data_IF_263145122543
#
_entry.id   IF_263145122543
#
_cell.length_a   1.000
_cell.length_b   1.000
_cell.length_c   1.000
_cell.angle_alpha   90.00
_cell.angle_beta   90.00
_cell.angle_gamma   90.00
#
_symmetry.space_group_name_H-M   'P 1'
#
loop_
_entity.id
_entity.type
_entity.pdbx_description
1 polymer ?
#
# COMPACT_ATOMS: atom_id res chain seq x y z
N UNK A 1 -15.29 -4.77 25.48
CA UNK A 1 -14.12 -6.14 24.81
C UNK A 1 -15.18 -6.57 24.12
N UNK A 2 -14.41 -7.72 23.21
CA UNK A 2 -15.11 -8.45 22.54
C UNK A 2 -15.51 -9.87 24.18
N UNK A 3 -16.62 -10.33 23.83
CA UNK A 3 -17.40 -11.43 24.74
C UNK A 3 -16.49 -12.50 24.31
N UNK A 4 -15.60 -12.89 25.45
CA UNK A 4 -15.07 -14.41 25.38
C UNK A 4 -13.37 -14.30 24.96
N UNK A 5 -13.05 -12.85 25.01
CA UNK A 5 -11.61 -12.69 24.58
C UNK A 5 -10.55 -11.44 25.96
N UNK A 6 -9.79 -12.12 26.81
CA UNK A 6 -9.22 -10.94 27.29
C UNK A 6 -8.17 -10.04 26.18
N UNK A 7 -8.26 -8.82 26.74
CA UNK A 7 -7.34 -7.94 26.05
C UNK A 7 -6.32 -8.28 25.28
N UNK A 8 -5.44 -9.13 25.66
CA UNK A 8 -3.88 -9.74 25.64
C UNK A 8 -4.29 -10.56 24.24
N UNK A 9 -5.18 -11.90 24.51
CA UNK A 9 -5.65 -12.49 23.44
C UNK A 9 -6.23 -11.61 22.37
N UNK A 10 -7.02 -10.61 22.48
CA UNK A 10 -7.47 -9.87 21.14
C UNK A 10 -6.55 -9.27 20.40
N UNK A 11 -5.54 -8.64 21.09
CA UNK A 11 -4.37 -7.90 20.81
C UNK A 11 -3.09 -8.59 20.29
N UNK A 12 -3.04 -10.04 20.27
CA UNK A 12 -2.36 -11.15 19.50
C UNK A 12 -3.00 -11.54 18.05
N UNK A 13 -4.21 -11.30 17.86
CA UNK A 13 -5.00 -11.30 17.01
C UNK A 13 -4.49 -10.62 15.44
N UNK A 14 -4.57 -10.74 14.39
CA UNK A 14 -3.91 -10.02 13.04
C UNK A 14 -5.55 -8.57 12.99
N UNK A 15 -5.36 -8.19 12.36
CA UNK A 15 -6.36 -6.71 12.38
C UNK A 15 -7.54 -7.57 11.66
N UNK A 16 -7.73 -8.18 10.45
CA UNK A 16 -8.62 -8.46 10.04
C UNK A 16 -9.67 -9.73 10.78
N UNK A 17 -8.92 -10.22 11.37
CA UNK A 17 -9.08 -11.25 12.45
C UNK A 17 -10.14 -10.49 13.58
N UNK A 18 -9.47 -9.16 14.54
CA UNK A 18 -10.04 -8.57 15.38
C UNK A 18 -11.15 -7.81 14.60
N UNK A 19 -11.81 -7.73 13.29
CA UNK A 19 -12.64 -6.91 13.21
C UNK A 19 -13.54 -7.83 12.78
N UNK A 20 -13.46 -9.56 11.91
CA UNK A 20 -14.46 -9.99 11.96
C UNK A 20 -15.29 -11.08 13.44
N UNK A 21 -13.90 -10.74 14.57
CA UNK A 21 -14.73 -11.21 15.82
C UNK A 21 -15.88 -9.99 15.76
N UNK A 22 -15.26 -9.04 16.28
CA UNK A 22 -16.45 -7.51 16.65
C UNK A 22 -17.85 -7.52 15.76
N UNK A 23 -17.69 -7.61 14.45
CA UNK A 23 -18.60 -8.23 13.34
C UNK A 23 -19.52 -8.91 14.13
N UNK A 24 -18.90 -10.22 14.31
CA UNK A 24 -19.43 -11.50 14.61
C UNK A 24 -20.30 -11.13 16.33
N UNK A 25 -19.16 -10.74 17.18
CA UNK A 25 -19.85 -10.28 18.55
C UNK A 25 -21.26 -9.65 18.59
N UNK A 26 -21.07 -8.78 17.59
CA UNK A 26 -22.23 -7.39 17.17
C UNK A 26 -23.60 -8.10 16.57
N UNK A 27 -23.44 -9.50 16.16
CA UNK A 27 -24.70 -10.02 15.89
C UNK A 27 -25.00 -9.53 14.77
N UNK A 28 -23.73 -9.08 13.53
CA UNK A 28 -23.82 -8.83 12.29
C UNK A 28 -23.11 -9.80 11.58
N UNK A 29 -23.66 -9.83 10.54
CA UNK A 29 -23.15 -11.29 9.11
C UNK A 29 -22.43 -10.54 8.07
N UNK A 30 -21.31 -11.39 7.98
CA UNK A 30 -20.26 -10.23 7.04
C UNK A 30 -19.45 -11.51 5.93
N UNK A 31 -19.82 -11.49 5.21
CA UNK A 31 -19.48 -13.13 4.23
C UNK A 31 -17.44 -12.68 4.01
N UNK A 32 -17.18 -11.46 3.90
CA UNK A 32 -16.21 -11.33 3.51
C UNK A 32 -15.25 -10.58 3.83
N UNK A 33 -15.23 -10.30 5.35
CA UNK A 33 -14.27 -9.54 6.37
C UNK A 33 -12.92 -9.89 6.44
N UNK A 34 -12.60 -11.22 5.59
CA UNK A 34 -11.18 -11.88 6.27
C UNK A 34 -10.54 -11.08 4.33
N UNK A 35 -11.39 -10.97 3.57
CA UNK A 35 -11.24 -10.99 1.92
C UNK A 35 -11.91 -9.67 1.30
N UNK A 36 -11.62 -8.85 2.03
CA UNK A 36 -11.92 -7.45 1.31
C UNK A 36 -11.51 -7.09 -0.36
N UNK A 37 -12.78 -6.79 -0.82
CA UNK A 37 -11.73 -6.90 -2.30
C UNK A 37 -12.11 -4.98 -2.51
N UNK A 38 -11.10 -4.19 -2.88
CA UNK A 38 -11.35 -2.47 -3.62
C UNK A 38 -11.47 -2.46 -4.80
N UNK A 39 -12.31 -3.39 -5.67
CA UNK A 39 -12.60 -2.88 -7.51
C UNK A 39 -13.46 -1.88 -7.33
N UNK A 40 -14.46 -1.85 -6.29
CA UNK A 40 -15.38 -1.09 -6.45
C UNK A 40 -15.08 0.70 -6.46
N UNK A 41 -13.68 0.81 -5.90
CA UNK A 41 -13.20 2.16 -5.71
C UNK A 41 -12.42 2.48 -6.16
N UNK A 42 -12.30 1.97 -8.05
CA UNK A 42 -11.51 2.28 -8.58
C UNK A 42 -12.30 3.79 -9.69
N UNK A 43 -11.61 4.29 -10.51
CA UNK A 43 -12.30 5.22 -11.64
C UNK A 43 -11.65 4.99 -12.98
N UNK A 44 -12.02 5.98 -13.52
CA UNK A 44 -11.40 6.15 -14.88
C UNK A 44 -10.19 6.94 -14.68
N UNK A 45 -8.86 6.18 -15.47
CA UNK A 45 -7.71 7.51 -15.38
C UNK A 45 -7.26 7.42 -16.63
N UNK A 46 -7.40 7.18 -17.45
CA UNK A 46 -7.23 7.41 -19.14
C UNK A 46 -6.62 8.45 -18.95
N UNK A 47 -6.60 9.67 -18.91
CA UNK A 47 -6.21 11.03 -18.91
C UNK A 47 -4.92 11.00 -18.31
N UNK A 48 -4.86 10.67 -17.41
CA UNK A 48 -4.23 10.22 -16.28
C UNK A 48 -2.87 9.68 -16.65
N UNK A 49 -3.35 8.40 -17.39
CA UNK A 49 -2.34 7.23 -17.49
C UNK A 49 -1.80 8.14 -19.05
N UNK A 50 -2.47 8.74 -19.52
CA UNK A 50 -1.88 8.97 -21.26
C UNK A 50 -1.01 10.46 -20.81
N UNK A 51 -0.96 11.41 -20.03
CA UNK A 51 -0.56 12.84 -19.38
C UNK A 51 0.72 12.51 -19.43
N UNK A 52 0.73 11.26 -17.82
CA UNK A 52 2.56 10.55 -17.70
C UNK A 52 2.37 9.58 -18.42
N UNK A 53 2.02 8.89 -19.95
CA UNK A 53 2.87 7.81 -20.91
C UNK A 53 2.89 6.56 -19.57
N UNK A 54 1.92 6.38 -19.29
CA UNK A 54 1.95 5.20 -18.06
C UNK A 54 1.40 3.71 -18.63
N UNK A 55 2.86 3.19 -19.08
CA UNK A 55 2.36 1.66 -19.67
C UNK A 55 2.21 0.79 -18.80
N UNK A 56 3.59 0.18 -18.49
CA UNK A 56 4.46 -0.46 -17.68
C UNK A 56 5.08 -0.07 -16.49
N UNK A 57 4.61 0.31 -15.37
CA UNK A 57 5.04 0.97 -14.11
C UNK A 57 5.32 0.51 -12.83
N UNK A 58 6.16 0.69 -11.80
CA UNK A 58 6.19 -0.06 -10.29
C UNK A 58 5.74 0.99 -9.73
N UNK A 59 5.36 1.14 -8.98
CA UNK A 59 5.05 1.95 -8.26
C UNK A 59 5.39 2.33 -6.74
N UNK A 60 5.93 2.89 -6.25
CA UNK A 60 5.90 3.03 -4.66
C UNK A 60 5.21 3.56 -3.92
N UNK A 61 5.66 3.94 -2.64
CA UNK A 61 4.77 4.32 -1.32
C UNK A 61 5.86 4.18 -0.27
N UNK A 62 6.90 5.61 -0.18
CA UNK A 62 7.91 5.52 0.47
C UNK A 62 7.48 6.16 1.54
N UNK A 63 6.21 6.86 1.81
CA UNK A 63 6.41 7.80 3.17
C UNK A 63 4.84 7.34 3.87
N UNK A 64 5.14 8.18 4.85
CA UNK A 64 4.06 7.17 6.33
C UNK A 64 3.75 8.38 6.76
N UNK A 65 2.26 8.26 7.75
CA UNK A 65 1.67 9.12 8.43
C UNK A 65 3.01 10.03 9.09
N UNK A 66 3.08 11.56 9.04
CA UNK A 66 4.56 11.99 10.07
C UNK A 66 4.60 11.63 11.46
N UNK A 67 4.29 11.15 11.94
CA UNK A 67 4.11 10.66 13.65
C UNK A 67 4.68 8.90 13.07
N UNK A 68 4.59 8.22 12.24
CA UNK A 68 5.36 6.99 12.27
C UNK A 68 6.34 7.03 11.57
N UNK A 69 7.49 7.70 11.51
CA UNK A 69 8.77 7.72 10.67
C UNK A 69 9.21 6.53 10.61
N UNK A 70 9.70 5.89 11.85
CA UNK A 70 9.92 4.58 11.70
C UNK A 70 9.64 3.58 11.22
N UNK A 71 8.68 3.41 10.14
CA UNK A 71 7.57 2.93 9.44
C UNK A 71 8.45 2.98 8.11
N UNK A 72 9.22 4.16 7.69
CA UNK A 72 10.13 4.51 6.44
C UNK A 72 11.19 3.82 6.27
N UNK A 73 10.96 2.54 5.33
CA UNK A 73 12.47 2.24 5.09
C UNK A 73 13.07 3.62 4.32
N UNK A 74 14.36 3.50 4.28
CA UNK A 74 15.51 4.87 3.82
C UNK A 74 15.68 4.65 2.34
N UNK A 75 16.00 3.49 1.79
CA UNK A 75 16.60 2.96 0.59
C UNK A 75 15.97 2.84 -0.73
N UNK A 76 14.61 3.60 -0.91
CA UNK A 76 13.55 4.02 -2.21
C UNK A 76 14.48 4.52 -3.21
N UNK A 77 15.79 5.54 -3.01
CA UNK A 77 16.39 5.99 -4.08
C UNK A 77 17.32 4.66 -4.59
N UNK A 78 17.69 4.22 -3.78
CA UNK A 78 18.65 2.98 -3.93
C UNK A 78 18.20 1.92 -4.38
N UNK A 79 17.01 1.59 -4.48
CA UNK A 79 16.09 0.77 -4.77
C UNK A 79 15.37 1.37 -6.38
N UNK A 80 15.00 2.57 -6.64
CA UNK A 80 14.83 2.79 -8.07
C UNK A 80 16.43 3.13 -9.24
N UNK A 81 17.47 3.19 -8.29
CA UNK A 81 18.43 3.03 -9.39
C UNK A 81 18.95 1.48 -9.68
N UNK A 82 18.48 1.03 -8.76
CA UNK A 82 18.86 -0.28 -9.17
C UNK A 82 17.98 -1.43 -10.25
N UNK A 83 16.50 -1.11 -10.34
CA UNK A 83 15.21 -1.52 -10.76
C UNK A 83 15.80 -0.32 -12.25
N UNK A 84 16.55 0.61 -12.23
CA UNK A 84 16.66 1.15 -13.73
C UNK A 84 17.70 0.75 -14.23
N UNK A 85 18.82 0.38 -13.57
CA UNK A 85 19.89 -0.27 -14.19
C UNK A 85 19.62 -1.86 -14.28
N UNK A 86 18.70 -3.13 -13.88
CA UNK A 86 18.40 -4.23 -14.38
C UNK A 86 17.67 -4.14 -15.07
N UNK A 87 16.25 -3.64 -15.25
CA UNK A 87 15.40 -3.25 -16.26
C UNK A 87 15.24 -2.59 -17.12
N UNK A 88 16.23 -1.27 -17.27
CA UNK A 88 16.39 -0.14 -18.16
C UNK A 88 14.98 0.78 -18.03
N UNK A 89 14.74 0.85 -19.26
CA UNK A 89 13.57 1.58 -19.91
C UNK A 89 12.20 0.54 -19.65
N UNK A 90 12.12 -0.74 -19.59
CA UNK A 90 11.12 -1.30 -19.37
C UNK A 90 9.95 -1.19 -18.59
N UNK A 91 10.45 -0.40 -17.41
CA UNK A 91 9.40 -0.08 -16.05
C UNK A 91 9.70 1.41 -16.15
N UNK A 92 8.64 2.08 -15.94
CA UNK A 92 8.50 3.26 -15.26
C UNK A 92 8.65 3.30 -13.97
N UNK A 93 9.25 4.49 -13.51
CA UNK A 93 9.21 4.04 -11.80
C UNK A 93 8.40 5.32 -11.21
N UNK A 94 7.30 5.34 -10.45
CA UNK A 94 6.49 6.39 -10.29
C UNK A 94 6.23 6.35 -8.40
N UNK A 95 5.63 7.64 -7.92
CA UNK A 95 5.76 7.88 -6.90
C UNK A 95 3.88 8.33 -6.96
N UNK A 96 3.18 8.03 -5.86
CA UNK A 96 1.69 8.80 -6.03
C UNK A 96 1.72 9.55 -4.53
N UNK A 97 2.20 10.48 -4.39
CA UNK A 97 2.02 11.19 -2.74
C UNK A 97 0.80 11.75 -2.10
N UNK A 98 0.61 11.50 -0.95
CA UNK A 98 -0.38 12.28 -0.37
C UNK A 98 -0.47 13.91 -0.45
N UNK A 99 -1.23 14.53 0.06
CA UNK A 99 -1.46 16.03 -0.07
C UNK A 99 -0.02 16.57 0.61
N UNK A 100 0.50 16.07 1.98
CA UNK A 100 1.10 16.60 2.67
C UNK A 100 3.10 15.74 1.78
N UNK A 101 2.98 14.99 1.44
CA UNK A 101 4.25 14.76 1.09
C UNK A 101 4.89 14.60 -0.67
N UNK A 102 3.49 15.80 -1.43
CA UNK A 102 4.28 16.05 -2.78
C UNK A 102 5.37 16.72 -2.36
N UNK A 103 6.02 17.59 -1.81
CA UNK A 103 7.05 18.68 -1.38
C UNK A 103 8.26 17.89 -1.40
N UNK A 104 7.93 16.25 -0.47
CA UNK A 104 8.95 15.13 -0.24
C UNK A 104 8.87 14.37 -1.12
N UNK A 105 8.09 14.27 -2.09
CA UNK A 105 8.20 12.99 -3.10
C UNK A 105 9.40 13.81 -4.26
N UNK A 106 9.61 14.68 -4.25
CA UNK A 106 10.28 15.49 -5.20
C UNK A 106 11.84 14.54 -5.07
N UNK A 107 12.49 14.28 -3.84
CA UNK A 107 13.75 14.06 -3.66
C UNK A 107 13.67 12.14 -3.64
N UNK A 108 12.78 11.50 -4.19
CA UNK A 108 12.88 10.33 -4.67
C UNK A 108 12.78 10.12 -6.13
N UNK A 109 13.97 9.30 -6.41
CA UNK A 109 13.92 9.22 -7.88
C UNK A 109 13.17 8.33 -8.63
N UNK A 110 11.71 8.92 -8.95
CA UNK A 110 10.81 8.37 -9.54
C UNK A 110 9.97 9.73 -10.11
N UNK A 111 9.20 9.64 -11.12
CA UNK A 111 8.30 10.11 -11.38
C UNK A 111 6.96 10.66 -10.29
N UNK A 112 6.81 12.12 -10.16
CA UNK A 112 5.57 12.27 -9.34
C UNK A 112 4.39 12.11 -10.26
N UNK A 113 3.02 11.77 -9.66
CA UNK A 113 1.79 11.35 -10.53
C UNK A 113 0.97 12.20 -9.61
N UNK A 114 0.17 13.39 -10.02
CA UNK A 114 -0.29 14.24 -9.70
C UNK A 114 -1.55 14.48 -10.52
N UNK A 115 -2.66 14.71 -9.93
CA UNK A 115 -4.01 15.44 -11.09
C UNK A 115 -4.12 16.92 -11.34
N UNK A 116 -3.60 17.33 -11.84
CA UNK A 116 -3.29 18.97 -11.94
C UNK A 116 -2.90 19.47 -10.72
N UNK A 117 -1.34 18.74 -10.40
CA UNK A 117 -0.86 19.74 -9.71
C UNK A 117 -1.32 19.01 -8.37
N UNK A 118 -2.41 17.97 -8.13
CA UNK A 118 -2.81 18.00 -6.53
C UNK A 118 -2.47 16.60 -6.23
N UNK A 119 -2.48 15.92 -4.81
CA UNK A 119 -2.58 14.34 -4.95
C UNK A 119 -3.62 13.67 -5.61
N UNK A 120 -3.53 12.90 -6.04
CA UNK A 120 -4.32 11.64 -6.56
C UNK A 120 -5.89 11.53 -5.06
N UNK A 121 -7.00 11.63 -5.84
CA UNK A 121 -8.03 11.10 -5.15
C UNK A 121 -7.69 9.25 -4.93
N UNK A 122 -8.61 8.88 -3.88
CA UNK A 122 -8.46 7.67 -3.29
C UNK A 122 -9.08 6.59 -4.63
N UNK A 123 -9.64 6.97 -5.11
CA UNK A 123 -10.54 6.15 -6.24
C UNK A 123 -9.17 6.43 -7.51
N UNK A 124 -8.66 7.53 -8.10
CA UNK A 124 -7.91 7.20 -8.69
C UNK A 124 -6.64 6.93 -8.24
N UNK A 125 -6.16 6.84 -7.17
CA UNK A 125 -5.09 5.77 -6.40
C UNK A 125 -5.21 4.75 -7.03
N UNK A 126 -6.39 3.87 -6.39
CA UNK A 126 -6.95 2.65 -6.52
C UNK A 126 -6.62 2.03 -7.88
N UNK A 127 -7.02 3.03 -8.86
CA UNK A 127 -6.80 2.47 -10.14
C UNK A 127 -5.51 2.59 -10.80
N UNK A 128 -4.93 3.23 -10.05
CA UNK A 128 -3.38 3.39 -10.87
C UNK A 128 -3.08 2.26 -10.23
N UNK A 129 -2.79 1.77 -8.46
CA UNK A 129 -2.51 0.70 -7.94
C UNK A 129 -2.84 -0.71 -8.79
N UNK A 130 -4.14 -0.58 -9.30
CA UNK A 130 -4.82 -1.86 -10.12
C UNK A 130 -4.20 -2.30 -11.12
N UNK A 131 -3.35 -1.15 -11.85
CA UNK A 131 -2.96 -1.12 -13.07
C UNK A 131 -1.93 -1.16 -13.12
N UNK A 132 -1.10 -1.43 -12.17
CA UNK A 132 0.55 -1.30 -11.81
C UNK A 132 1.13 -2.27 -12.02
N UNK A 133 2.46 -2.86 -12.55
CA UNK A 133 3.04 -3.88 -12.94
C UNK A 133 3.05 -4.18 -11.21
N UNK A 134 3.66 -3.66 -10.59
CA UNK A 134 4.43 -4.31 -9.40
C UNK A 134 4.58 -2.35 -8.20
N UNK A 135 4.21 -2.91 -6.96
CA UNK A 135 3.79 -1.84 -6.46
C UNK A 135 5.08 -2.65 -5.18
N UNK A 136 5.49 -1.70 -4.44
CA UNK A 136 6.47 -1.33 -3.27
C UNK A 136 6.00 -0.62 -2.54
N UNK A 137 5.64 -0.95 -1.02
CA UNK A 137 5.43 0.03 0.04
C UNK A 137 5.85 -0.05 1.33
N UNK A 138 5.79 0.76 1.89
CA UNK A 138 5.59 0.87 3.30
C UNK A 138 4.74 0.34 4.01
N UNK A 139 4.57 -0.19 5.13
CA UNK A 139 2.95 -0.42 6.05
C UNK A 139 1.99 1.04 6.12
N UNK A 140 1.33 1.25 4.96
CA UNK A 140 0.73 2.06 4.83
C UNK A 140 -0.64 2.41 4.68
N UNK A 141 -1.52 2.89 4.44
CA UNK A 141 -2.93 2.87 3.53
C UNK A 141 -2.61 2.22 2.09
N UNK A 142 -1.77 3.11 1.37
CA UNK A 142 -1.56 2.19 -0.24
C UNK A 142 -1.24 0.94 0.01
N UNK A 143 -0.39 0.89 1.00
CA UNK A 143 -0.19 -0.96 0.72
C UNK A 143 -0.83 -1.90 1.11
N UNK A 144 -2.45 -1.32 1.61
CA UNK A 144 -3.48 -2.08 2.15
C UNK A 144 -4.24 -2.54 1.12
N UNK A 145 -4.34 -0.83 -0.06
CA UNK A 145 -5.27 -0.82 -0.57
C UNK A 145 -5.05 -1.88 -2.07
N UNK A 146 -3.33 -2.02 -2.25
CA UNK A 146 -2.52 -2.56 -3.35
C UNK A 146 -3.04 -4.50 -2.83
N UNK A 147 -2.74 -4.27 -1.46
CA UNK A 147 -3.24 -6.21 -0.71
C UNK A 147 -4.70 -6.28 -1.20
N UNK A 148 -5.55 -5.32 -1.03
CA UNK A 148 -7.05 -5.94 -1.25
C UNK A 148 -7.31 -5.94 -2.73
N UNK A 149 -6.48 -5.23 -3.39
CA UNK A 149 -6.81 -5.33 -5.07
C UNK A 149 -6.12 -6.17 -6.10
N UNK A 150 -5.60 -7.18 -4.45
CA UNK A 150 -5.11 -8.64 -5.28
C UNK A 150 -3.52 -8.45 -6.72
N UNK A 151 -3.11 -6.87 -6.08
CA UNK A 151 -2.09 -6.83 -7.58
C UNK A 151 -0.70 -7.64 -7.08
N UNK A 152 0.55 -7.41 -7.67
CA UNK A 152 1.59 -8.03 -7.25
C UNK A 152 2.34 -6.92 -6.38
N UNK A 153 3.12 -7.40 -5.61
CA UNK A 153 4.09 -6.59 -4.46
C UNK A 153 4.68 -7.01 -3.11
N UNK A 154 5.07 -6.03 -2.44
CA UNK A 154 5.58 -6.00 -1.30
C UNK A 154 5.52 -5.28 -0.44
N UNK A 155 5.02 -5.27 0.64
CA UNK A 155 5.23 -4.21 2.44
C UNK A 155 6.39 -4.36 3.07
N UNK A 156 6.82 -3.24 3.05
CA UNK A 156 8.42 -3.09 3.89
C UNK A 156 8.44 -3.27 5.36
N UNK A 157 8.11 -3.81 6.33
CA UNK A 157 7.67 -3.70 7.73
C UNK A 157 9.25 -3.21 8.45
N UNK A 158 9.32 -2.79 9.19
CA UNK A 158 10.85 -2.37 10.50
C UNK A 158 10.27 -2.81 11.30
N UNK A 159 10.94 -2.68 12.70
CA UNK A 159 10.47 -3.44 13.91
C UNK A 159 9.65 -3.37 14.81
N UNK A 160 8.56 -1.97 14.12
CA UNK A 160 7.95 -0.83 14.89
C UNK A 160 6.64 -2.27 15.47
N UNK A 161 6.32 -3.24 14.05
CA UNK A 161 5.02 -4.06 14.16
C UNK A 161 4.99 -5.31 13.52
N UNK A 162 5.04 -6.56 14.03
CA UNK A 162 5.10 -7.88 13.24
C UNK A 162 4.12 -7.70 12.02
N UNK A 163 4.62 -7.90 10.99
CA UNK A 163 3.94 -8.40 9.56
C UNK A 163 2.78 -8.53 9.92
N UNK A 164 2.76 -10.32 10.45
CA UNK A 164 2.02 -11.01 10.46
C UNK A 164 0.17 -10.68 11.30
N UNK A 165 0.62 -9.71 12.12
CA UNK A 165 -0.53 -8.60 12.62
C UNK A 165 -1.14 -8.03 11.86
N UNK A 166 -1.12 -7.54 11.03
CA UNK A 166 -1.78 -6.63 9.60
C UNK A 166 -2.54 -7.13 8.91
N UNK A 167 -2.62 -8.52 8.46
CA UNK A 167 -3.21 -8.89 7.67
C UNK A 167 -2.78 -8.34 6.19
N UNK A 168 -2.12 -8.34 5.44
CA UNK A 168 -1.70 -7.32 4.32
C UNK A 168 -1.51 -8.61 3.43
N UNK A 169 -0.77 -9.77 3.67
CA UNK A 169 -0.62 -10.51 2.71
C UNK A 169 -1.50 -11.54 2.15
N UNK A 170 -1.19 -11.36 0.92
CA UNK A 170 -2.30 -12.00 -0.29
C UNK A 170 -1.35 -12.95 -1.01
N UNK A 171 -1.95 -13.75 -1.91
CA UNK A 171 -1.86 -14.81 -2.91
C UNK A 171 -0.40 -13.97 -3.75
N UNK A 172 -0.72 -12.83 -4.18
CA UNK A 172 0.61 -12.13 -5.14
C UNK A 172 0.95 -10.60 -4.10
N UNK A 173 0.75 -10.28 -3.29
CA UNK A 173 1.17 -9.04 -2.41
C UNK A 173 2.05 -9.59 -1.01
N UNK A 174 2.77 -9.57 -0.65
CA UNK A 174 3.53 -10.33 0.54
C UNK A 174 4.36 -9.01 1.53
N UNK A 175 4.83 -9.60 2.35
CA UNK A 175 5.32 -8.58 2.95
C UNK A 175 6.68 -9.25 3.10
N UNK A 176 7.89 -7.78 3.40
CA UNK A 176 8.99 -8.35 4.39
C UNK A 176 9.51 -7.71 5.60
N UNK A 177 9.70 -8.57 6.12
CA UNK A 177 10.00 -7.75 7.55
C UNK A 177 11.34 -7.67 8.23
N UNK A 178 12.33 -7.03 8.56
CA UNK A 178 13.60 -6.96 9.01
C UNK A 178 13.29 -7.35 10.30
N UNK A 179 14.22 -8.50 10.72
CA UNK A 179 14.75 -8.83 11.86
C UNK A 179 15.67 -8.20 13.07
N UNK A 180 15.39 -7.54 14.01
CA UNK A 180 16.53 -7.04 14.98
C UNK A 180 17.71 -8.12 15.01
#
# INVERSE_FOLDING_TARGET
MPEGKTKQEFDKLSVLDRFDHQIKTSNLVSKHTLYPNFSWACSDITNLKNEYNLNKYILLFPFCSPHLTIKRWPYYNELSNKIKNEFKDEYKIIVAPGPEEIKEASNINAECILDNGKSLSISQLASLIKDSTFVIANDTGPAHISAHLGVKGLALFGPHKPAKLVSIEREKFKSIQVED
#
